data_IF_746611768337
#
_entry.id   IF_746611768337
#
_cell.length_a   1.000
_cell.length_b   1.000
_cell.length_c   1.000
_cell.angle_alpha   90.00
_cell.angle_beta   90.00
_cell.angle_gamma   90.00
#
_symmetry.space_group_name_H-M   'P 1'
#
loop_
_entity.id
_entity.type
_entity.pdbx_description
1 polymer ?
#
# COMPACT_ATOMS: atom_id res chain seq x y z
N UNK A 1 5.07 52.07 44.62
CA UNK A 1 3.27 51.39 44.31
C UNK A 1 3.41 50.78 42.64
N UNK A 2 3.24 49.43 42.61
CA UNK A 2 3.60 48.75 41.36
C UNK A 2 2.17 48.34 41.11
N UNK A 3 1.20 48.53 40.11
CA UNK A 3 0.12 48.99 39.75
C UNK A 3 0.00 47.66 38.45
N UNK A 4 -0.11 46.15 39.27
CA UNK A 4 -0.92 45.19 38.84
C UNK A 4 -1.85 45.45 37.60
N UNK A 5 -1.42 45.55 36.37
CA UNK A 5 -2.90 45.14 35.46
C UNK A 5 -3.23 43.53 35.95
N UNK A 6 -4.57 43.10 35.93
CA UNK A 6 -5.22 42.11 35.91
C UNK A 6 -5.46 41.58 34.36
N UNK A 7 -4.66 41.26 33.50
CA UNK A 7 -5.37 40.38 32.09
C UNK A 7 -6.35 39.71 32.73
N UNK A 8 -7.55 40.37 32.36
CA UNK A 8 -8.94 39.73 32.64
C UNK A 8 -9.42 38.97 31.15
N UNK A 9 -8.82 37.42 31.07
CA UNK A 9 -9.43 36.42 30.09
C UNK A 9 -10.34 36.28 30.17
N UNK A 10 -11.18 37.47 28.80
CA UNK A 10 -12.64 36.51 28.90
C UNK A 10 -12.98 35.38 29.21
N UNK A 11 -13.74 34.55 30.56
CA UNK A 11 -14.54 33.12 30.05
C UNK A 11 -15.15 32.31 28.97
N UNK A 12 -15.24 33.23 28.03
CA UNK A 12 -15.84 33.47 26.69
C UNK A 12 -14.56 32.68 25.61
N UNK A 13 -13.52 33.37 25.74
CA UNK A 13 -12.47 32.87 25.05
C UNK A 13 -11.53 31.42 25.45
N UNK A 14 -11.58 31.35 27.01
CA UNK A 14 -11.48 30.15 27.49
C UNK A 14 -12.79 29.28 27.04
N UNK A 15 -13.62 29.36 26.63
CA UNK A 15 -14.36 28.51 26.29
C UNK A 15 -14.53 27.87 24.92
N UNK A 16 -14.06 28.85 23.76
CA UNK A 16 -14.08 28.76 22.50
C UNK A 16 -12.39 27.96 22.16
N UNK A 17 -11.67 27.65 23.41
CA UNK A 17 -10.12 26.66 22.95
C UNK A 17 -10.71 25.62 23.34
N UNK A 18 -11.83 25.66 24.70
CA UNK A 18 -12.39 24.06 25.21
C UNK A 18 -12.87 23.23 23.85
N UNK A 19 -14.06 24.40 23.00
CA UNK A 19 -14.91 23.61 22.14
C UNK A 19 -13.98 22.95 20.62
N UNK A 20 -12.87 23.78 20.62
CA UNK A 20 -12.11 23.19 19.65
C UNK A 20 -11.13 22.10 20.09
N UNK A 21 -11.20 21.66 20.99
CA UNK A 21 -10.29 20.26 21.35
C UNK A 21 -11.35 19.11 21.46
N UNK A 22 -12.57 19.51 21.56
CA UNK A 22 -13.64 18.43 21.49
C UNK A 22 -14.62 17.91 19.91
N UNK A 23 -13.51 18.26 18.84
CA UNK A 23 -14.21 17.23 18.12
C UNK A 23 -13.69 16.51 17.21
N UNK A 24 -12.44 15.88 17.87
CA UNK A 24 -11.30 14.69 18.04
C UNK A 24 -12.02 13.46 18.29
N UNK A 25 -12.72 13.42 18.96
CA UNK A 25 -13.63 11.72 19.99
C UNK A 25 -14.95 12.27 19.66
N UNK A 26 -15.08 11.22 18.43
CA UNK A 26 -16.72 10.73 17.48
C UNK A 26 -16.03 10.48 16.32
N UNK A 27 -15.32 11.04 15.42
CA UNK A 27 -15.05 10.55 13.97
C UNK A 27 -14.82 9.05 13.76
N UNK A 28 -15.99 8.72 12.79
CA UNK A 28 -15.22 6.93 12.60
C UNK A 28 -14.22 7.24 11.46
N UNK A 29 -13.83 6.06 11.16
CA UNK A 29 -13.20 5.64 10.52
C UNK A 29 -12.85 5.84 8.97
N UNK A 30 -14.65 6.00 8.54
CA UNK A 30 -14.73 6.48 7.22
C UNK A 30 -14.77 8.01 6.61
N UNK A 31 -15.29 8.85 7.89
CA UNK A 31 -14.84 10.29 8.14
C UNK A 31 -13.42 10.52 8.27
N UNK A 32 -12.52 9.83 8.80
CA UNK A 32 -11.05 9.97 9.10
C UNK A 32 -10.40 10.06 7.94
N UNK A 33 -10.57 8.84 6.98
CA UNK A 33 -9.86 8.71 6.38
C UNK A 33 -8.99 9.02 4.95
N UNK A 34 -10.52 10.10 4.19
CA UNK A 34 -9.94 11.12 3.15
C UNK A 34 -9.40 11.89 3.35
N UNK A 35 -9.66 12.76 4.75
CA UNK A 35 -8.54 13.86 5.21
C UNK A 35 -7.08 13.67 5.35
N UNK A 36 -7.14 11.93 6.14
CA UNK A 36 -5.79 11.60 6.48
C UNK A 36 -4.95 11.17 5.23
N UNK A 37 -5.52 10.57 3.81
CA UNK A 37 -5.52 10.54 2.92
C UNK A 37 -4.77 12.00 2.23
N UNK A 38 -5.31 12.71 2.25
CA UNK A 38 -5.04 14.00 1.41
C UNK A 38 -3.94 14.44 2.13
N UNK A 39 -3.51 14.54 3.67
CA UNK A 39 -2.50 14.72 4.27
C UNK A 39 -1.03 14.06 3.97
N UNK A 40 -1.30 12.95 4.04
CA UNK A 40 -0.32 11.90 3.47
C UNK A 40 -0.02 11.94 2.13
N UNK A 41 -0.81 12.00 1.25
CA UNK A 41 -0.40 12.85 -0.05
C UNK A 41 0.49 13.82 0.03
N UNK A 42 0.26 15.02 0.75
CA UNK A 42 1.26 16.27 0.75
C UNK A 42 2.36 16.09 1.15
N UNK A 43 2.43 14.84 2.52
CA UNK A 43 3.84 14.58 3.05
C UNK A 43 4.32 13.91 2.26
N UNK A 44 3.84 12.64 1.18
CA UNK A 44 4.77 12.15 0.33
C UNK A 44 5.29 13.15 -0.88
N UNK A 45 4.58 13.90 -1.23
CA UNK A 45 4.87 14.91 -2.40
C UNK A 45 6.16 15.64 -1.86
N UNK A 46 5.75 16.42 -0.59
CA UNK A 46 6.94 17.34 -0.21
C UNK A 46 8.25 16.15 0.48
N UNK A 47 7.99 14.97 0.76
CA UNK A 47 9.65 14.67 1.21
C UNK A 47 10.34 13.55 0.49
N UNK A 48 9.12 13.12 -0.80
CA UNK A 48 10.66 12.43 -1.96
C UNK A 48 10.03 13.43 -3.61
N UNK A 49 10.60 14.37 -3.24
CA UNK A 49 10.19 15.73 -4.08
C UNK A 49 10.97 15.20 -5.79
N UNK A 50 12.24 14.07 -5.69
CA UNK A 50 12.91 13.34 -6.87
C UNK A 50 12.37 12.36 -6.80
N UNK A 51 11.42 11.85 -6.95
CA UNK A 51 11.54 9.99 -7.05
C UNK A 51 12.38 9.60 -8.08
N UNK A 52 12.70 8.21 -8.02
CA UNK A 52 13.45 7.39 -8.55
C UNK A 52 13.00 6.18 -8.48
N UNK A 53 12.70 5.91 -10.48
CA UNK A 53 12.47 4.55 -10.19
C UNK A 53 13.41 3.19 -10.23
N UNK A 54 12.82 2.31 -9.81
CA UNK A 54 13.57 0.61 -9.15
C UNK A 54 13.81 1.52 -7.76
N UNK A 55 13.26 2.29 -7.26
CA UNK A 55 13.64 2.52 -5.78
C UNK A 55 12.67 2.67 -4.62
N UNK A 56 12.45 2.07 -3.49
CA UNK A 56 11.51 2.16 -2.70
C UNK A 56 12.16 3.30 -1.82
N UNK A 57 10.81 3.90 -1.39
CA UNK A 57 9.93 3.69 -1.87
C UNK A 57 8.99 4.54 -3.06
N UNK A 58 9.86 5.26 -3.44
CA UNK A 58 9.71 6.17 -4.53
C UNK A 58 8.60 5.99 -5.68
N UNK A 59 8.22 4.31 -6.22
CA UNK A 59 7.86 3.88 -7.13
C UNK A 59 6.06 4.11 -6.47
N UNK A 60 6.37 3.54 -5.57
CA UNK A 60 4.77 3.36 -4.95
C UNK A 60 4.30 4.88 -4.76
N UNK A 61 5.41 5.86 -4.44
CA UNK A 61 4.86 7.57 -3.86
C UNK A 61 4.18 7.93 -5.19
N UNK A 62 4.72 7.99 -6.78
CA UNK A 62 4.39 8.92 -7.51
C UNK A 62 3.07 7.42 -8.38
N UNK A 63 3.05 6.29 -7.79
CA UNK A 63 1.69 5.77 -8.33
C UNK A 63 0.69 6.33 -7.13
N UNK A 64 0.83 5.98 -6.22
CA UNK A 64 -0.69 6.78 -5.25
C UNK A 64 -0.63 8.23 -5.44
N UNK A 65 -0.02 9.08 -5.47
CA UNK A 65 -0.36 10.50 -5.91
C UNK A 65 -0.96 10.47 -7.01
N UNK A 66 -0.59 9.76 -8.36
CA UNK A 66 -1.05 9.91 -9.61
C UNK A 66 -2.75 9.34 -9.14
N UNK A 67 -3.18 8.27 -8.41
CA UNK A 67 -4.16 7.70 -8.36
C UNK A 67 -4.87 8.63 -7.18
N UNK A 68 -4.29 9.16 -6.41
CA UNK A 68 -5.56 9.99 -5.56
C UNK A 68 -5.85 11.29 -5.94
N UNK A 69 -5.21 11.53 -7.09
CA UNK A 69 -5.39 12.87 -8.06
C UNK A 69 -5.27 14.19 -7.27
N UNK A 70 -3.62 13.94 -6.37
CA UNK A 70 -2.99 14.77 -5.24
C UNK A 70 -2.79 15.68 -6.61
N UNK A 71 -2.49 16.90 -6.17
CA UNK A 71 -2.16 18.28 -7.16
C UNK A 71 -0.48 18.05 -6.59
N UNK A 72 0.45 17.61 -7.79
CA UNK A 72 1.59 17.88 -7.97
C UNK A 72 1.76 18.49 -9.28
N UNK A 73 3.51 19.56 -9.22
CA UNK A 73 4.27 20.25 -10.10
C UNK A 73 4.15 19.20 -11.64
N UNK A 74 4.08 19.31 -13.05
CA UNK A 74 4.20 18.53 -13.40
C UNK A 74 5.34 18.37 -13.87
N UNK A 75 6.50 18.98 -13.39
CA UNK A 75 7.88 18.56 -13.43
C UNK A 75 8.23 16.93 -12.28
N UNK A 76 7.52 17.41 -11.63
CA UNK A 76 7.46 15.77 -11.05
C UNK A 76 7.38 14.92 -11.42
N UNK A 77 6.34 14.32 -12.27
CA UNK A 77 6.07 13.35 -12.82
C UNK A 77 6.92 13.27 -14.30
N UNK A 78 7.47 14.04 -14.86
CA UNK A 78 8.67 14.18 -16.03
C UNK A 78 9.77 14.05 -15.11
N UNK A 79 10.33 14.47 -14.14
CA UNK A 79 11.13 13.78 -13.17
C UNK A 79 11.59 12.35 -13.22
N UNK A 80 10.15 12.10 -12.64
CA UNK A 80 9.93 10.42 -12.80
C UNK A 80 10.25 9.66 -14.01
N UNK A 81 9.86 9.87 -15.09
CA UNK A 81 9.54 9.46 -15.97
C UNK A 81 10.94 8.83 -16.76
N UNK A 82 12.08 10.57 -16.42
CA UNK A 82 13.49 10.55 -16.75
C UNK A 82 14.20 9.29 -15.78
N UNK A 83 13.71 9.21 -14.66
CA UNK A 83 14.35 8.38 -13.98
C UNK A 83 14.19 7.41 -14.29
N UNK A 84 12.79 6.48 -14.75
CA UNK A 84 12.47 5.42 -15.40
C UNK A 84 13.13 5.25 -16.34
N UNK A 85 13.20 6.05 -17.14
CA UNK A 85 14.32 5.52 -18.61
C UNK A 85 15.94 5.38 -17.71
N UNK A 86 15.96 5.96 -16.87
CA UNK A 86 17.67 5.57 -16.69
C UNK A 86 17.79 4.06 -15.82
N UNK A 87 16.65 3.94 -15.17
CA UNK A 87 16.52 2.78 -14.12
C UNK A 87 16.31 1.53 -15.46
N UNK A 88 15.45 1.70 -16.97
CA UNK A 88 15.61 0.82 -17.77
C UNK A 88 16.99 0.37 -18.46
N UNK A 89 17.76 1.82 -18.62
CA UNK A 89 19.33 1.56 -18.88
C UNK A 89 19.77 0.81 -18.22
N UNK A 90 19.85 0.64 -17.02
CA UNK A 90 20.73 0.09 -16.43
C UNK A 90 20.41 -1.45 -16.12
N UNK A 91 19.15 -1.46 -16.07
CA UNK A 91 19.07 -2.88 -16.35
C UNK A 91 19.20 -4.01 -17.15
N UNK A 92 19.14 -3.30 -18.72
CA UNK A 92 19.78 -3.12 -19.91
C UNK A 92 21.18 -3.86 -19.70
N UNK A 93 21.50 -2.88 -19.54
CA UNK A 93 23.51 -2.94 -18.79
C UNK A 93 23.83 -3.87 -17.61
N UNK A 94 23.32 -4.70 -17.02
CA UNK A 94 22.89 -5.67 -16.31
C UNK A 94 23.86 -5.12 -14.74
N UNK A 95 23.28 -3.23 -14.83
CA UNK A 95 24.27 -2.67 -13.25
C UNK A 95 23.63 -2.72 -12.47
N UNK A 96 22.38 -2.94 -12.50
CA UNK A 96 21.10 -2.90 -11.64
C UNK A 96 20.53 -4.30 -11.08
N UNK A 97 20.62 -4.42 -9.54
CA UNK A 97 20.30 -5.75 -8.82
C UNK A 97 18.66 -5.55 -8.87
N UNK A 98 18.24 -6.37 -9.16
CA UNK A 98 16.75 -6.31 -9.17
C UNK A 98 15.78 -6.57 -7.44
N UNK A 99 15.46 -5.57 -7.87
CA UNK A 99 14.17 -5.71 -6.32
C UNK A 99 12.95 -5.91 -6.94
N UNK A 100 12.22 -7.46 -6.51
CA UNK A 100 10.64 -7.32 -7.68
C UNK A 100 10.02 -6.48 -7.10
N UNK A 101 9.81 -6.09 -6.05
CA UNK A 101 8.91 -4.97 -5.72
C UNK A 101 8.87 -3.60 -6.53
N UNK A 102 10.49 -3.37 -6.07
CA UNK A 102 10.68 -2.22 -7.02
C UNK A 102 9.94 -2.12 -8.22
N UNK A 103 10.83 -2.96 -9.01
CA UNK A 103 10.12 -3.55 -10.49
C UNK A 103 8.98 -3.38 -10.73
N UNK A 104 8.08 -4.06 -9.91
CA UNK A 104 6.82 -4.06 -10.17
C UNK A 104 5.90 -3.36 -9.80
N UNK A 105 6.24 -2.00 -8.93
CA UNK A 105 6.10 -0.97 -8.57
C UNK A 105 6.38 -0.01 -9.75
N UNK A 106 7.13 -0.12 -9.88
CA UNK A 106 7.47 1.02 -11.16
C UNK A 106 7.22 0.66 -12.72
N UNK A 107 7.30 -0.71 -12.86
CA UNK A 107 5.71 -1.19 -14.13
C UNK A 107 4.52 -0.50 -13.77
N UNK A 108 4.07 -0.58 -13.11
CA UNK A 108 2.66 -0.13 -12.71
C UNK A 108 2.32 1.56 -12.28
N UNK A 109 3.74 2.19 -11.80
CA UNK A 109 3.93 3.49 -11.90
C UNK A 109 4.10 4.09 -13.32
N UNK A 110 4.76 3.75 -14.07
CA UNK A 110 4.91 4.26 -15.49
C UNK A 110 3.53 3.93 -16.56
N UNK A 111 2.77 2.92 -16.30
CA UNK A 111 1.18 2.55 -16.74
C UNK A 111 0.67 3.75 -16.30
N UNK A 112 0.25 3.62 -14.76
CA UNK A 112 -0.47 4.65 -14.05
C UNK A 112 -0.04 6.03 -14.85
N UNK A 113 1.21 6.54 -15.15
CA UNK A 113 1.64 7.73 -15.98
C UNK A 113 1.12 7.63 -17.50
N UNK A 114 0.55 6.59 -17.90
CA UNK A 114 0.47 6.67 -18.82
C UNK A 114 1.46 6.11 -20.54
N UNK A 115 2.16 5.81 -19.73
CA UNK A 115 3.47 5.10 -20.47
C UNK A 115 3.17 3.70 -20.96
N UNK A 116 4.34 3.55 -21.23
CA UNK A 116 4.01 1.51 -21.78
C UNK A 116 5.12 0.96 -21.32
N UNK A 117 5.07 -0.09 -20.04
CA UNK A 117 5.74 -0.73 -19.42
C UNK A 117 6.49 -1.78 -20.10
N UNK A 118 6.05 -2.13 -21.45
CA UNK A 118 6.56 -2.54 -22.61
C UNK A 118 7.56 -2.14 -23.18
N UNK A 119 8.08 -0.77 -23.30
CA UNK A 119 8.64 0.32 -23.64
C UNK A 119 9.34 1.79 -23.12
N UNK A 120 10.21 1.46 -22.30
CA UNK A 120 10.74 2.08 -21.33
C UNK A 120 12.13 2.83 -21.73
N UNK A 121 12.11 3.69 -22.92
CA UNK A 121 13.57 3.63 -23.50
C UNK A 121 13.96 2.95 -23.96
N UNK A 122 13.07 1.82 -24.87
CA UNK A 122 13.38 0.58 -25.56
C UNK A 122 13.89 -0.31 -24.24
N UNK A 123 12.95 -0.40 -22.91
CA UNK A 123 13.57 -1.58 -22.46
C UNK A 123 11.65 -2.07 -22.42
N UNK A 124 11.93 -3.36 -22.28
CA UNK A 124 11.04 -4.15 -21.57
C UNK A 124 11.12 -4.30 -20.22
N UNK A 125 9.84 -3.29 -18.97
CA UNK A 125 10.37 -3.96 -17.99
C UNK A 125 9.44 -5.16 -17.07
N UNK A 126 8.48 -5.22 -18.08
CA UNK A 126 7.12 -6.70 -18.57
C UNK A 126 8.30 -7.95 -18.14
N UNK A 127 9.30 -8.13 -19.29
CA UNK A 127 10.22 -9.50 -19.66
C UNK A 127 10.80 -9.50 -18.10
N UNK A 128 11.27 -8.91 -17.53
CA UNK A 128 12.20 -9.11 -16.12
C UNK A 128 10.71 -9.62 -15.24
N UNK A 129 9.91 -8.98 -15.28
CA UNK A 129 8.99 -10.00 -14.16
C UNK A 129 8.33 -10.98 -14.94
N UNK A 130 8.45 -11.59 -15.86
CA UNK A 130 8.05 -12.66 -16.76
C UNK A 130 9.00 -13.60 -16.37
N UNK A 131 10.32 -13.12 -16.08
CA UNK A 131 11.69 -14.21 -16.09
C UNK A 131 11.17 -14.90 -14.60
N UNK A 132 10.44 -16.09 -14.69
CA UNK A 132 10.18 -16.89 -13.95
C UNK A 132 11.38 -17.97 -13.33
N UNK A 133 12.66 -17.87 -13.56
CA UNK A 133 13.51 -18.70 -12.99
C UNK A 133 14.20 -17.45 -12.48
N UNK A 134 14.13 -16.58 -12.12
CA UNK A 134 15.05 -15.45 -11.78
C UNK A 134 14.04 -14.42 -10.63
N UNK A 135 12.53 -14.35 -11.02
CA UNK A 135 11.54 -13.91 -9.99
C UNK A 135 11.57 -15.42 -9.20
N UNK A 136 11.14 -16.62 -9.08
CA UNK A 136 11.08 -18.06 -8.41
C UNK A 136 12.03 -17.71 -7.24
N UNK A 137 13.66 -17.41 -7.83
CA UNK A 137 14.94 -17.37 -6.70
C UNK A 137 15.01 -16.24 -5.91
N UNK A 138 14.22 -15.13 -6.32
CA UNK A 138 13.54 -14.47 -5.24
C UNK A 138 12.61 -14.81 -4.08
N UNK A 139 11.94 -16.00 -4.64
CA UNK A 139 10.67 -16.50 -3.66
C UNK A 139 9.23 -15.89 -3.19
N UNK A 140 8.66 -16.63 -3.28
CA UNK A 140 7.36 -16.26 -2.93
C UNK A 140 7.00 -14.87 -3.11
N UNK A 141 7.21 -13.82 -2.42
CA UNK A 141 6.80 -12.41 -1.75
C UNK A 141 7.13 -11.91 -3.71
N UNK A 142 8.43 -12.03 -4.07
CA UNK A 142 8.63 -11.66 -5.47
C UNK A 142 7.54 -12.26 -6.67
N UNK A 143 6.99 -13.54 -6.65
CA UNK A 143 6.03 -14.12 -7.23
C UNK A 143 5.37 -13.30 -6.90
N UNK A 144 4.28 -13.13 -5.68
CA UNK A 144 3.12 -12.17 -5.74
C UNK A 144 3.56 -10.79 -6.15
N UNK A 145 4.89 -9.73 -6.15
CA UNK A 145 4.80 -8.43 -6.71
C UNK A 145 5.24 -8.61 -7.81
N UNK A 146 5.13 -9.37 -9.09
CA UNK A 146 5.36 -9.89 -10.34
C UNK A 146 4.06 -9.67 -10.45
N UNK A 147 3.09 -11.04 -10.07
CA UNK A 147 1.56 -11.32 -10.44
C UNK A 147 0.80 -10.11 -10.13
N UNK A 148 1.20 -9.14 -9.24
CA UNK A 148 0.04 -8.04 -9.08
C UNK A 148 0.60 -6.96 -9.86
N UNK A 149 1.84 -7.11 -10.72
CA UNK A 149 2.31 -5.89 -11.61
C UNK A 149 2.13 -6.22 -12.89
N UNK A 150 1.96 -7.33 -13.31
CA UNK A 150 1.08 -8.33 -14.73
C UNK A 150 0.34 -8.01 -14.65
N UNK A 151 -0.69 -8.41 -13.31
CA UNK A 151 -2.41 -8.70 -13.80
C UNK A 151 -2.53 -6.68 -13.89
N UNK A 152 -1.85 -5.83 -13.00
CA UNK A 152 -2.42 -4.55 -13.28
C UNK A 152 -2.09 -3.62 -14.52
N UNK A 153 -0.64 -4.28 -14.92
CA UNK A 153 -0.30 -4.06 -16.62
C UNK A 153 -1.02 -4.76 -17.73
N UNK A 154 -2.34 -5.69 -17.00
CA UNK A 154 -2.89 -6.37 -18.14
C UNK A 154 -2.07 -7.15 -19.22
N UNK A 155 -1.05 -7.66 -18.27
CA UNK A 155 -0.12 -8.52 -19.20
C UNK A 155 -0.33 -10.32 -18.78
N UNK A 156 -1.23 -10.71 -19.61
CA UNK A 156 -1.54 -12.24 -19.37
C UNK A 156 0.12 -13.04 -19.83
N UNK A 157 0.69 -14.14 -18.88
CA UNK A 157 2.00 -14.95 -19.09
C UNK A 157 1.71 -16.37 -18.82
N UNK A 158 2.25 -17.43 -18.85
CA UNK A 158 2.58 -18.82 -18.38
C UNK A 158 3.74 -18.06 -16.96
N UNK A 159 4.27 -17.11 -17.11
CA UNK A 159 4.53 -16.98 -15.53
C UNK A 159 4.10 -16.51 -14.70
N UNK A 160 3.08 -15.57 -15.09
CA UNK A 160 2.06 -15.42 -13.83
C UNK A 160 0.69 -16.26 -13.88
N UNK A 161 0.32 -17.51 -14.53
CA UNK A 161 -0.13 -18.66 -13.66
C UNK A 161 0.85 -19.67 -12.75
N UNK A 162 1.76 -19.95 -13.40
CA UNK A 162 2.51 -20.45 -12.41
C UNK A 162 3.35 -19.30 -10.74
N UNK A 163 3.09 -18.18 -11.14
CA UNK A 163 2.87 -17.55 -9.40
C UNK A 163 1.76 -17.46 -8.93
N UNK A 164 0.73 -17.31 -9.78
CA UNK A 164 -0.93 -17.42 -8.49
C UNK A 164 -0.84 -19.07 -8.32
N UNK A 165 -0.19 -20.05 -9.57
CA UNK A 165 -0.54 -21.24 -8.54
C UNK A 165 0.58 -21.76 -7.85
N UNK A 166 1.82 -21.08 -7.77
CA UNK A 166 2.80 -21.41 -6.32
C UNK A 166 2.67 -20.68 -4.97
N UNK A 167 1.41 -19.57 -5.12
CA UNK A 167 1.18 -18.69 -4.22
C UNK A 167 0.18 -19.86 -3.56
N UNK A 168 -1.40 -20.06 -4.49
CA UNK A 168 -2.27 -20.74 -3.88
C UNK A 168 -1.92 -22.10 -3.31
N UNK A 169 -0.94 -22.76 -3.43
CA UNK A 169 -0.09 -23.90 -3.54
C UNK A 169 0.49 -23.66 -1.60
N UNK A 170 0.95 -22.76 -1.58
CA UNK A 170 1.81 -21.88 -0.43
C UNK A 170 0.77 -22.19 0.93
N UNK A 171 -0.28 -21.38 0.54
CA UNK A 171 -1.85 -21.83 1.49
C UNK A 171 -2.21 -22.87 1.68
N UNK A 172 -2.66 -23.40 1.30
CA UNK A 172 -3.33 -24.65 1.11
C UNK A 172 -2.52 -25.76 1.41
N UNK A 173 -1.59 -25.85 1.23
CA UNK A 173 -0.76 -26.88 1.71
C UNK A 173 0.83 -26.62 2.77
N UNK A 174 0.82 -25.09 2.66
CA UNK A 174 1.97 -24.43 3.87
C UNK A 174 3.32 -25.08 3.17
N UNK A 175 3.54 -25.39 2.19
CA UNK A 175 4.83 -26.04 1.72
C UNK A 175 5.84 -25.52 1.30
N UNK A 176 5.86 -24.07 0.85
CA UNK A 176 6.35 -23.12 0.50
C UNK A 176 7.10 -21.92 0.61
N UNK A 177 5.97 -21.36 2.14
CA UNK A 177 6.56 -19.82 2.90
C UNK A 177 7.79 -20.31 3.59
N UNK A 178 8.84 -19.95 3.46
CA UNK A 178 9.78 -20.03 3.90
C UNK A 178 10.31 -18.78 4.85
N UNK A 179 9.41 -18.14 5.44
CA UNK A 179 9.10 -16.80 6.66
C UNK A 179 9.94 -15.99 6.02
N UNK A 180 10.57 -15.60 5.15
CA UNK A 180 11.50 -14.60 4.76
C UNK A 180 10.91 -12.97 4.70
N UNK A 181 9.48 -13.34 5.15
CA UNK A 181 8.78 -11.69 5.90
C UNK A 181 7.61 -12.10 6.53
N UNK A 182 6.95 -11.22 7.37
CA UNK A 182 5.96 -11.41 8.10
C UNK A 182 4.98 -11.87 7.59
N UNK A 183 4.43 -13.10 8.37
CA UNK A 183 3.35 -13.95 7.75
C UNK A 183 2.12 -13.31 7.31
N UNK A 184 1.80 -12.56 8.10
CA UNK A 184 0.23 -11.20 7.74
C UNK A 184 0.71 -10.81 6.89
N UNK A 185 1.55 -9.59 6.64
CA UNK A 185 1.98 -8.94 4.93
C UNK A 185 2.11 -10.29 4.43
N UNK A 186 2.74 -11.52 3.79
CA UNK A 186 2.83 -12.03 3.13
C UNK A 186 0.77 -12.67 2.64
N UNK A 187 0.29 -13.22 3.34
CA UNK A 187 -1.28 -13.38 3.49
C UNK A 187 -1.94 -12.23 2.51
N UNK A 188 -1.08 -10.74 2.99
CA UNK A 188 -1.52 -9.73 2.44
C UNK A 188 -1.28 -9.46 0.84
N UNK A 189 -0.77 -9.66 0.65
CA UNK A 189 0.46 -9.69 -0.70
C UNK A 189 -0.43 -10.95 -1.38
N UNK A 190 -1.06 -11.97 -0.49
CA UNK A 190 -1.26 -13.36 -1.59
C UNK A 190 -2.62 -12.93 -1.60
N UNK A 191 -3.68 -12.47 -0.85
CA UNK A 191 -5.15 -11.85 -1.14
C UNK A 191 -5.27 -10.90 -2.73
N UNK A 192 -3.63 -9.88 -2.86
CA UNK A 192 -3.67 -8.69 -3.29
C UNK A 192 -3.55 -9.34 -4.97
N UNK A 193 -2.92 -10.81 -5.07
CA UNK A 193 -2.35 -11.50 -6.24
C UNK A 193 -3.39 -12.23 -6.52
N UNK A 194 -4.17 -13.02 -5.77
CA UNK A 194 -5.33 -13.80 -5.74
C UNK A 194 -6.42 -13.40 -6.05
N UNK A 195 -6.64 -11.66 -6.22
CA UNK A 195 -8.49 -11.22 -6.26
C UNK A 195 -8.43 -11.22 -7.71
N UNK A 196 -7.72 -10.99 -9.04
CA UNK A 196 -8.18 -11.24 -9.86
C UNK A 196 -8.76 -12.69 -10.51
N UNK A 197 -8.26 -13.39 -9.72
CA UNK A 197 -9.34 -14.60 -9.68
C UNK A 197 -10.35 -14.92 -8.96
N UNK A 198 -10.65 -14.18 -7.91
CA UNK A 198 -11.61 -14.25 -6.89
C UNK A 198 -12.71 -15.39 -7.16
N UNK A 199 -13.51 -15.01 -8.40
CA UNK A 199 -14.70 -15.59 -9.13
C UNK A 199 -14.60 -17.33 -9.20
N UNK A 200 -12.93 -17.57 -9.41
CA UNK A 200 -12.69 -18.86 -9.70
C UNK A 200 -12.92 -20.01 -7.98
N UNK A 201 -13.12 -21.43 -8.01
CA UNK A 201 -13.77 -21.69 -7.33
C UNK A 201 -12.30 -22.10 -5.89
N UNK A 202 -11.85 -22.79 -6.96
CA UNK A 202 -10.21 -22.50 -5.90
C UNK A 202 -9.61 -21.58 -5.50
N UNK A 203 -9.76 -20.67 -6.44
CA UNK A 203 -9.17 -19.37 -5.73
C UNK A 203 -9.98 -18.39 -4.65
N UNK A 204 -11.14 -19.12 -4.21
CA UNK A 204 -11.64 -18.63 -3.00
C UNK A 204 -11.23 -19.39 -2.10
N UNK A 205 -11.08 -20.69 -2.03
CA UNK A 205 -10.61 -22.12 -1.05
C UNK A 205 -9.59 -21.52 -0.54
N UNK A 206 -8.52 -20.75 -1.34
CA UNK A 206 -7.03 -20.00 -0.64
C UNK A 206 -7.47 -19.00 -0.51
N UNK A 207 -8.14 -17.83 -0.62
CA UNK A 207 -8.35 -16.66 -0.43
C UNK A 207 -9.35 -17.04 1.16
N UNK A 208 -10.33 -17.78 0.88
CA UNK A 208 -10.91 -18.02 2.80
C UNK A 208 -9.54 -18.76 3.46
N UNK A 209 -9.14 -19.26 3.25
CA UNK A 209 -7.62 -19.62 3.92
C UNK A 209 -6.65 -18.86 4.32
N UNK A 210 -6.35 -17.50 3.50
CA UNK A 210 -5.55 -16.58 4.02
C UNK A 210 -6.27 -15.76 4.57
N UNK A 211 -7.71 -15.82 4.76
CA UNK A 211 -8.80 -14.42 5.83
C UNK A 211 -8.30 -15.20 6.94
N UNK A 212 -8.85 -16.68 7.30
CA UNK A 212 -9.23 -17.15 8.50
C UNK A 212 -7.17 -17.40 9.18
N UNK A 213 -6.35 -16.95 8.34
CA UNK A 213 -5.03 -17.43 9.09
C UNK A 213 -4.65 -15.95 9.57
N UNK A 214 -5.02 -15.01 8.84
CA UNK A 214 -5.22 -13.21 9.15
C UNK A 214 -5.80 -12.79 10.31
N UNK A 215 -6.79 -13.65 10.47
CA UNK A 215 -7.75 -13.12 11.68
C UNK A 215 -6.52 -14.35 12.93
N UNK A 216 -6.04 -15.05 12.83
CA UNK A 216 -5.50 -16.07 13.88
C UNK A 216 -3.94 -15.01 13.99
N UNK A 217 -3.76 -14.37 13.27
CA UNK A 217 -2.28 -13.75 13.33
C UNK A 217 -2.64 -12.56 13.78
N UNK A 218 -4.00 -12.30 13.86
CA UNK A 218 -3.85 -10.82 14.45
C UNK A 218 -4.02 -10.19 15.65
N UNK A 219 -3.41 -9.30 16.11
CA UNK A 219 -3.55 -9.18 17.80
C UNK A 219 -4.47 -8.40 18.28
N UNK A 220 -4.54 -8.38 19.41
CA UNK A 220 -6.02 -7.74 20.51
C UNK A 220 -6.00 -6.27 19.55
N UNK A 221 -4.69 -5.59 19.75
CA UNK A 221 -5.03 -3.93 19.26
C UNK A 221 -5.58 -3.64 18.00
N UNK A 222 -6.08 -5.08 17.26
CA UNK A 222 -6.30 -4.66 15.46
C UNK A 222 -5.38 -5.21 14.79
N UNK A 223 -4.07 -4.75 15.01
CA UNK A 223 -2.81 -4.98 14.21
C UNK A 223 -2.20 -6.15 14.03
N UNK A 224 -1.34 -6.09 13.14
CA UNK A 224 -0.04 -7.56 12.41
C UNK A 224 1.73 -6.93 13.22
N UNK A 225 1.43 -5.97 14.14
CA UNK A 225 2.60 -5.48 14.76
C UNK A 225 3.59 -4.37 14.09
N UNK A 226 2.83 -3.77 12.57
CA UNK A 226 3.52 -3.04 12.36
C UNK A 226 3.24 -2.09 10.77
N UNK A 227 2.99 -1.11 10.56
CA UNK A 227 2.22 -0.31 9.77
C UNK A 227 2.84 -1.16 8.47
N UNK A 228 3.52 -1.66 7.95
CA UNK A 228 3.90 -2.19 6.58
C UNK A 228 2.96 -3.20 6.64
N UNK A 229 2.52 -4.25 7.48
CA UNK A 229 2.10 -5.18 7.49
C UNK A 229 0.08 -4.99 7.24
N UNK A 230 -0.23 -3.86 8.48
CA UNK A 230 -1.25 -3.56 8.58
C UNK A 230 -1.61 -3.15 7.42
N UNK A 231 -1.03 -2.10 6.56
CA UNK A 231 -1.00 -1.55 5.00
C UNK A 231 -1.61 -2.76 4.23
N UNK A 232 -0.37 -3.78 4.34
CA UNK A 232 -0.53 -4.72 2.93
C UNK A 232 -1.83 -5.56 3.74
N UNK A 233 -1.70 -5.95 5.11
CA UNK A 233 -3.11 -6.60 4.65
C UNK A 233 -4.30 -5.58 4.45
N UNK A 234 -4.70 -4.44 4.94
CA UNK A 234 -5.54 -3.54 4.52
C UNK A 234 -5.98 -3.91 3.10
N UNK A 235 -5.06 -3.11 2.25
CA UNK A 235 -4.87 -3.88 0.58
C UNK A 235 -5.50 -4.82 0.12
N UNK A 236 -4.56 -6.05 0.80
CA UNK A 236 -5.38 -7.32 0.54
C UNK A 236 -6.36 -7.70 0.85
N UNK A 237 -6.72 -7.23 1.70
CA UNK A 237 -8.67 -7.35 2.04
C UNK A 237 -9.69 -6.43 1.33
N UNK A 238 -9.31 -5.21 0.88
CA UNK A 238 -9.93 -4.57 -0.15
C UNK A 238 -10.22 -4.62 -1.70
N UNK A 239 -8.77 -5.37 -1.98
CA UNK A 239 -8.98 -6.39 -2.63
C UNK A 239 -9.65 -7.03 -2.87
N UNK A 240 -10.26 -8.50 -2.52
CA UNK A 240 -11.05 -9.36 -2.39
C UNK A 240 -12.27 -8.90 -2.07
N UNK A 241 -12.52 -7.79 -1.64
CA UNK A 241 -14.01 -6.88 -1.05
C UNK A 241 -13.89 -6.90 0.28
N UNK A 242 -13.60 -7.39 1.32
CA UNK A 242 -13.43 -7.52 2.54
C UNK A 242 -13.19 -5.93 2.81
N UNK A 243 -14.08 -5.55 3.68
CA UNK A 243 -13.88 -4.22 4.70
C UNK A 243 -12.81 -4.27 5.75
N UNK A 244 -11.72 -3.76 5.80
CA UNK A 244 -10.79 -3.27 6.48
C UNK A 244 -10.71 -3.02 8.03
N UNK A 245 -12.25 -1.62 7.95
CA UNK A 245 -12.65 -1.08 8.86
C UNK A 245 -13.51 -2.01 9.94
N UNK A 246 -13.68 -3.08 9.25
CA UNK A 246 -14.36 -4.37 9.62
C UNK A 246 -13.58 -5.01 10.78
N UNK A 247 -12.61 -5.64 9.66
CA UNK A 247 -12.03 -6.51 9.99
C UNK A 247 -10.97 -7.16 11.35
N UNK A 248 -11.86 -7.81 12.33
CA UNK A 248 -11.08 -8.11 13.86
C UNK A 248 -11.53 -9.47 13.87
N UNK A 249 -10.53 -10.03 14.98
CA UNK A 249 -10.22 -11.28 14.60
C UNK A 249 -11.10 -12.44 15.72
N UNK A 250 -12.17 -11.08 16.81
CA UNK A 250 -12.83 -11.22 17.57
C UNK A 250 -13.53 -10.42 18.22
N UNK A 251 -14.84 -9.82 18.71
CA UNK A 251 -15.10 -9.17 19.40
C UNK A 251 -15.12 -8.19 20.69
N UNK A 252 -13.81 -8.68 20.75
CA UNK A 252 -13.08 -8.15 22.04
C UNK A 252 -11.80 -7.23 21.27
N UNK A 253 -11.78 -7.45 19.87
CA UNK A 253 -10.20 -6.82 19.41
C UNK A 253 -11.05 -5.65 18.93
N UNK A 254 -9.65 -4.76 18.66
CA UNK A 254 -9.63 -3.71 17.65
C UNK A 254 -10.01 -3.88 16.01
N UNK A 255 -10.14 -2.81 14.66
CA UNK A 255 -10.02 -3.39 13.77
C UNK A 255 -9.07 -3.17 13.14
N UNK A 256 -8.69 -3.21 11.95
CA UNK A 256 -7.10 -3.40 11.63
C UNK A 256 -6.91 -1.90 11.13
N UNK A 257 -8.06 -1.21 11.01
CA UNK A 257 -7.93 0.24 10.40
C UNK A 257 -7.42 1.19 11.41
N UNK A 258 -8.14 1.06 12.42
CA UNK A 258 -7.99 1.50 14.19
C UNK A 258 -6.66 1.04 14.16
N UNK A 259 -5.98 0.31 14.05
CA UNK A 259 -4.57 -0.25 14.57
C UNK A 259 -3.94 0.39 13.57
N UNK A 260 -4.37 0.47 12.09
CA UNK A 260 -2.95 1.05 11.04
C UNK A 260 -3.14 2.47 11.28
N UNK A 261 -4.00 3.26 11.56
CA UNK A 261 -4.60 4.84 11.79
C UNK A 261 -3.42 5.54 12.85
N UNK A 262 -3.40 4.73 13.87
CA UNK A 262 -2.57 4.49 15.46
C UNK A 262 -1.19 4.96 15.14
N UNK A 263 -0.71 4.64 13.84
CA UNK A 263 0.67 4.71 13.13
C UNK A 263 1.37 6.14 12.86
N UNK A 264 0.15 6.78 12.54
CA UNK A 264 -0.09 8.01 11.84
C UNK A 264 1.17 8.97 13.19
N UNK A 265 2.06 10.02 12.16
CA UNK A 265 2.56 10.71 13.07
C UNK A 265 3.07 11.70 12.25
N UNK A 266 3.22 13.10 12.60
CA UNK A 266 3.68 14.31 11.58
C UNK A 266 3.18 14.34 10.41
N UNK A 267 2.08 13.86 10.25
CA UNK A 267 1.54 13.90 8.60
C UNK A 267 2.17 12.70 7.50
N UNK A 268 2.55 11.77 8.41
CA UNK A 268 3.44 10.41 8.01
C UNK A 268 2.74 9.10 8.86
N UNK A 269 3.74 8.82 8.27
CA UNK A 269 3.44 7.47 9.11
C UNK A 269 4.85 6.84 9.61
N UNK A 270 4.75 6.49 11.10
CA UNK A 270 6.03 5.34 11.40
C UNK A 270 5.61 3.50 11.19
N UNK A 271 6.70 3.11 11.61
CA UNK A 271 7.06 1.33 11.09
C UNK A 271 6.24 1.09 12.18
N UNK A 272 6.52 1.45 13.44
CA UNK A 272 6.31 0.95 14.82
C UNK A 272 5.60 2.25 15.68
N UNK A 273 4.91 1.64 16.54
CA UNK A 273 3.87 2.29 17.58
C UNK A 273 4.88 3.58 17.86
N UNK A 274 4.54 4.82 18.13
CA UNK A 274 5.13 5.98 18.68
C UNK A 274 6.53 5.98 18.38
N UNK A 275 6.88 5.53 16.90
CA UNK A 275 8.20 5.06 16.20
C UNK A 275 7.93 7.37 15.59
N UNK A 276 9.39 7.44 14.71
CA UNK A 276 9.14 8.20 13.91
C UNK A 276 8.57 8.49 12.57
N UNK A 277 8.30 9.25 11.89
CA UNK A 277 8.02 9.07 10.27
C UNK A 277 9.00 8.24 9.31
N UNK A 278 8.28 7.24 8.79
CA UNK A 278 9.33 6.49 7.89
C UNK A 278 8.62 6.32 6.56
N UNK A 279 9.46 6.75 5.84
CA UNK A 279 8.99 6.79 4.03
C UNK A 279 8.33 5.75 3.45
N UNK A 280 8.62 4.60 4.15
CA UNK A 280 8.27 3.21 3.37
C UNK A 280 6.80 2.52 3.85
N UNK A 281 6.55 3.20 5.53
CA UNK A 281 5.53 3.00 5.62
C UNK A 281 4.34 3.89 5.82
N UNK A 282 5.03 5.13 5.49
CA UNK A 282 4.15 6.32 5.02
C UNK A 282 3.81 6.32 3.28
N UNK A 283 4.09 5.23 2.77
CA UNK A 283 3.84 5.29 1.28
C UNK A 283 2.90 3.73 1.14
N UNK A 284 3.10 2.93 2.07
CA UNK A 284 2.18 1.67 2.34
C UNK A 284 1.00 2.10 3.06
N UNK A 285 1.00 3.07 4.06
CA UNK A 285 -0.49 3.54 4.66
C UNK A 285 -0.86 4.44 3.59
N UNK A 286 -0.83 5.17 2.33
CA UNK A 286 -0.78 5.89 1.71
C UNK A 286 -1.67 5.03 0.39
N UNK A 287 -1.13 4.25 0.31
CA UNK A 287 -1.85 3.03 -0.42
C UNK A 287 -3.00 2.84 -0.16
N UNK A 288 -3.05 2.15 1.26
CA UNK A 288 -4.14 1.65 2.24
C UNK A 288 -5.08 2.69 2.09
N UNK A 289 -5.07 3.46 2.82
CA UNK A 289 -5.54 5.03 2.34
C UNK A 289 -6.59 4.85 1.54
N UNK A 290 -5.31 5.35 0.13
CA UNK A 290 -6.40 5.23 -1.04
C UNK A 290 -7.02 3.78 -1.51
N UNK A 291 -6.57 3.02 -1.19
CA UNK A 291 -8.05 1.89 -1.59
C UNK A 291 -9.00 2.12 -0.54
N UNK A 292 -9.23 2.39 0.58
CA UNK A 292 -10.09 2.56 1.62
C UNK A 292 -11.32 3.70 1.14
N UNK A 293 -10.45 5.21 0.57
CA UNK A 293 -10.95 5.66 0.00
C UNK A 293 -11.98 5.45 -1.13
N UNK A 294 -11.83 4.92 -1.89
CA UNK A 294 -12.09 4.37 -3.40
C UNK A 294 -13.16 3.58 -2.92
N UNK A 295 -13.20 2.44 -1.59
CA UNK A 295 -13.97 1.61 -1.47
C UNK A 295 -15.63 2.20 -1.20
N UNK A 296 -15.01 3.50 -0.41
CA UNK A 296 -15.88 4.58 0.02
C UNK A 296 -17.35 5.38 -0.83
N UNK A 297 -16.09 5.48 -1.81
CA UNK A 297 -16.95 6.76 -2.83
C UNK A 297 -17.69 5.88 -3.77
N UNK A 298 -17.93 4.12 -3.81
CA UNK A 298 -18.60 3.51 -4.31
C UNK A 298 -17.79 3.43 -6.19
N UNK A 299 -16.07 3.64 -6.53
CA UNK A 299 -15.55 4.39 -7.18
C UNK A 299 -14.99 2.37 -7.13
N UNK A 300 -14.78 2.46 -8.53
CA UNK A 300 -14.09 1.12 -8.74
C UNK A 300 -12.66 1.51 -8.16
N UNK A 301 -12.33 0.18 -7.44
CA UNK A 301 -10.96 -0.21 -6.68
C UNK A 301 -9.66 -0.24 -7.55
N UNK A 302 -8.68 0.43 -6.72
CA UNK A 302 -7.20 0.55 -7.23
C UNK A 302 -6.75 -0.48 -8.39
N UNK A 303 -7.86 -2.11 -8.72
CA UNK A 303 -7.76 -2.57 -9.62
C UNK A 303 -9.33 -2.70 -10.16
N UNK A 304 -9.30 -1.49 -11.20
CA UNK A 304 -10.42 -1.06 -11.94
C UNK A 304 -11.69 -2.13 -12.31
N UNK A 305 -11.08 -3.42 -12.65
CA UNK A 305 -11.35 -4.67 -13.81
C UNK A 305 -11.70 -5.38 -12.66
N UNK A 306 -12.06 -5.54 -11.78
CA UNK A 306 -12.73 -6.45 -10.87
C UNK A 306 -14.34 -6.89 -11.14
N UNK A 307 -14.67 -6.91 -11.95
CA UNK A 307 -16.15 -6.85 -12.23
C UNK A 307 -16.20 -7.80 -13.48
#
# INVERSE_FOLDING_TARGET
MVNKKKTRISIVSLLLIAVLLLTGCGQTIEEKVPKLRDQTANHVYETIEKPKAGKLPDDGAVFNLKKSGAKVDKDYYDAYRKSAAKYAAKLKEGKEKIDYRALGEAAMAVKELGGDPKNVDGVNLIDYLNDQEAVKAAGLPAECYAAIALNYCKEDSESLHNYDQDVMDSIEYGKKYEGKMNEAEYNGLALMTLSYYKTMSMVAVAIDGSLNRLKDLQDKDGGFGSCQADATVACGLACVGVDPSTFKKDDDSKDLMTSLLSYETDGGFANKAKGKVDERATVLAFTALNMYSYRIDEKNYLMPDLK
#
